data_IF_963956010458
#
_entry.id   IF_963956010458
#
_cell.length_a   1.000
_cell.length_b   1.000
_cell.length_c   1.000
_cell.angle_alpha   90.00
_cell.angle_beta   90.00
_cell.angle_gamma   90.00
#
_symmetry.space_group_name_H-M   'P 1'
#
loop_
_entity.id
_entity.type
_entity.pdbx_description
1 polymer ?
#
# COMPACT_ATOMS: atom_id res chain seq x y z
N UNK A 1 -11.81 13.95 -10.09
CA UNK A 1 -12.82 12.89 -9.89
C UNK A 1 -13.96 12.73 -9.05
N UNK A 2 -15.33 12.75 -9.10
CA UNK A 2 -16.12 12.46 -8.73
C UNK A 2 -16.24 10.53 -8.13
N UNK A 3 -16.01 10.39 -6.71
CA UNK A 3 -16.17 9.66 -6.54
C UNK A 3 -18.05 9.07 -6.31
N UNK A 4 -17.87 7.50 -6.43
CA UNK A 4 -19.39 7.50 -6.20
C UNK A 4 -20.19 7.06 -5.04
N UNK A 5 -21.41 7.28 -4.98
CA UNK A 5 -22.09 7.67 -3.77
C UNK A 5 -21.19 6.23 -2.50
N UNK A 6 -21.26 5.03 -3.14
CA UNK A 6 -20.85 4.13 -1.98
C UNK A 6 -19.45 4.57 -1.62
N UNK A 7 -19.28 4.52 -2.29
CA UNK A 7 -17.44 5.08 -2.05
C UNK A 7 -17.46 6.20 -0.91
N UNK A 8 -18.27 7.03 -1.28
CA UNK A 8 -18.42 8.23 -0.15
C UNK A 8 -18.85 8.04 1.21
N UNK A 9 -20.09 6.84 0.92
CA UNK A 9 -20.39 6.11 2.33
C UNK A 9 -19.28 5.63 3.37
N UNK A 10 -18.91 4.77 2.73
CA UNK A 10 -17.54 3.97 3.18
C UNK A 10 -16.53 4.67 3.62
N UNK A 11 -16.26 5.93 3.01
CA UNK A 11 -14.99 7.15 3.62
C UNK A 11 -16.03 7.44 4.76
N UNK A 12 -16.89 8.13 4.99
CA UNK A 12 -17.70 9.02 5.79
C UNK A 12 -17.34 7.81 6.96
N UNK A 13 -18.23 6.66 7.16
CA UNK A 13 -18.24 5.30 8.36
C UNK A 13 -16.88 5.11 8.78
N UNK A 14 -15.62 4.75 7.86
CA UNK A 14 -14.87 5.05 8.73
C UNK A 14 -13.86 6.09 9.30
N UNK A 15 -14.33 7.30 8.47
CA UNK A 15 -13.55 8.72 9.61
C UNK A 15 -14.48 8.56 11.13
N UNK A 16 -15.78 8.29 10.70
CA UNK A 16 -16.34 8.30 12.23
C UNK A 16 -16.41 7.22 13.18
N UNK A 17 -15.72 6.43 12.92
CA UNK A 17 -15.18 5.36 13.17
C UNK A 17 -13.32 5.73 13.64
N UNK A 18 -12.90 6.90 13.62
CA UNK A 18 -11.35 6.87 13.94
C UNK A 18 -10.48 6.37 12.82
N UNK A 19 -11.01 5.16 11.81
CA UNK A 19 -10.35 4.87 11.19
C UNK A 19 -9.91 4.93 9.14
N UNK A 20 -8.85 4.83 8.97
CA UNK A 20 -8.94 4.97 7.35
C UNK A 20 -9.59 4.14 6.71
N UNK A 21 -10.33 4.81 5.74
CA UNK A 21 -10.85 3.69 4.51
C UNK A 21 -10.02 2.90 3.84
N UNK A 22 -10.13 1.36 3.95
CA UNK A 22 -9.26 0.67 2.86
C UNK A 22 -9.63 0.71 1.49
N UNK A 23 -9.97 1.49 0.71
CA UNK A 23 -10.02 2.31 -0.16
C UNK A 23 -10.33 3.55 -0.51
N UNK A 24 -10.00 4.43 -1.67
CA UNK A 24 -9.85 5.16 -2.15
C UNK A 24 -9.08 6.49 -1.05
N UNK A 25 -8.03 5.70 -0.77
CA UNK A 25 -6.70 6.28 -0.42
C UNK A 25 -6.30 7.83 -0.75
N UNK A 26 -6.92 7.99 -2.01
CA UNK A 26 -6.34 9.23 -2.82
C UNK A 26 -7.46 9.97 -2.16
N UNK A 27 -8.21 10.31 -1.51
CA UNK A 27 -8.94 11.16 -1.04
C UNK A 27 -8.89 11.54 0.07
N UNK A 28 -7.96 11.49 0.57
CA UNK A 28 -7.50 11.46 1.98
C UNK A 28 -5.50 12.12 1.89
N UNK A 29 -5.22 11.52 0.49
CA UNK A 29 -3.71 11.70 0.44
C UNK A 29 -3.41 13.04 -0.08
N UNK A 30 -3.63 13.91 0.37
CA UNK A 30 -3.15 15.41 1.01
C UNK A 30 -1.98 15.96 1.46
N UNK A 31 -1.78 16.11 0.61
CA UNK A 31 0.60 17.09 0.68
C UNK A 31 0.93 15.51 -0.07
N UNK A 32 0.78 14.56 -0.37
CA UNK A 32 1.45 13.08 -1.30
C UNK A 32 1.79 13.24 -2.23
N UNK A 33 0.74 14.48 -2.97
CA UNK A 33 0.88 14.56 -4.61
C UNK A 33 2.35 14.90 -4.67
N UNK A 34 3.14 15.78 -4.04
CA UNK A 34 4.48 15.97 -4.25
C UNK A 34 5.32 15.35 -4.64
N UNK A 35 5.06 13.99 -4.05
CA UNK A 35 5.95 12.53 -4.53
C UNK A 35 5.43 11.63 -5.32
N UNK A 36 4.14 12.29 -6.09
CA UNK A 36 3.85 11.11 -7.04
C UNK A 36 4.74 11.02 -8.23
N UNK A 37 5.10 12.27 -9.29
CA UNK A 37 6.61 12.40 -10.09
C UNK A 37 7.16 11.18 -10.07
N UNK A 38 8.21 11.65 -8.70
CA UNK A 38 9.15 10.80 -8.26
C UNK A 38 9.12 9.13 -8.25
N UNK A 39 7.93 8.70 -7.64
CA UNK A 39 7.32 7.61 -7.41
C UNK A 39 6.52 6.71 -9.02
N UNK A 40 6.30 8.09 -9.37
CA UNK A 40 5.62 7.39 -10.96
C UNK A 40 7.36 6.71 -11.69
N UNK A 41 7.76 7.70 -12.14
CA UNK A 41 9.35 7.22 -12.57
C UNK A 41 9.79 6.17 -12.33
N UNK A 42 9.82 6.16 -10.74
CA UNK A 42 10.09 4.71 -10.01
C UNK A 42 9.44 3.41 -10.41
N UNK A 43 8.10 3.71 -10.79
CA UNK A 43 7.45 2.41 -10.63
C UNK A 43 7.48 1.89 -12.35
N UNK A 44 7.33 3.44 -13.48
CA UNK A 44 8.13 2.84 -14.64
C UNK A 44 9.42 2.20 -14.68
N UNK A 45 10.29 2.70 -13.55
CA UNK A 45 11.60 1.42 -14.11
C UNK A 45 11.72 0.83 -13.61
N UNK A 46 10.78 0.30 -12.68
CA UNK A 46 10.57 -1.40 -11.62
C UNK A 46 9.75 -2.36 -13.15
N UNK A 47 8.77 -1.72 -13.71
CA UNK A 47 7.92 -2.16 -15.07
C UNK A 47 8.75 -2.23 -15.99
N UNK A 48 9.60 -1.60 -16.15
CA UNK A 48 10.87 -2.31 -17.28
C UNK A 48 11.66 -2.91 -16.78
N UNK A 49 11.72 -3.49 -16.14
CA UNK A 49 12.54 -4.61 -15.42
C UNK A 49 13.72 -4.25 -14.24
N UNK A 50 13.48 -2.85 -13.88
CA UNK A 50 14.55 -2.74 -12.71
C UNK A 50 13.86 -3.09 -11.58
N UNK A 51 15.00 -2.64 -10.81
CA UNK A 51 14.65 -2.56 -8.90
C UNK A 51 15.06 -1.25 -8.12
N UNK A 52 14.08 -1.10 -7.37
CA UNK A 52 14.21 0.50 -6.40
C UNK A 52 14.23 -0.21 -4.96
N UNK A 53 14.97 0.78 -4.36
CA UNK A 53 14.93 0.62 -2.65
C UNK A 53 14.48 1.82 -2.25
N UNK A 54 13.97 1.85 -1.47
CA UNK A 54 13.44 3.44 -0.85
C UNK A 54 13.27 3.21 0.89
N UNK A 55 13.66 4.25 1.73
CA UNK A 55 13.32 4.55 2.48
C UNK A 55 13.03 5.68 3.59
N UNK A 56 11.63 5.53 3.99
CA UNK A 56 10.83 6.74 4.60
C UNK A 56 11.08 6.88 5.79
N UNK A 57 11.60 7.83 6.22
CA UNK A 57 11.72 8.37 7.65
C UNK A 57 10.86 9.34 8.15
N UNK A 58 10.78 9.72 9.44
CA UNK A 58 9.60 11.00 9.78
C UNK A 58 9.11 10.27 11.39
N UNK A 59 8.67 11.45 12.05
CA UNK A 59 8.14 11.22 13.43
C UNK A 59 6.69 10.43 13.53
N UNK A 60 6.53 10.01 14.51
CA UNK A 60 5.34 8.87 15.37
C UNK A 60 4.42 9.69 14.40
N UNK A 61 3.31 8.93 14.15
CA UNK A 61 1.91 9.70 13.78
C UNK A 61 1.98 10.29 12.14
N UNK A 62 3.31 10.60 11.67
CA UNK A 62 3.63 11.26 10.17
C UNK A 62 3.09 11.05 8.96
N UNK A 63 2.16 9.70 9.56
CA UNK A 63 1.83 8.95 8.02
C UNK A 63 2.48 7.72 7.21
N UNK A 64 3.61 7.41 7.92
CA UNK A 64 4.46 6.58 7.33
C UNK A 64 3.73 5.47 6.64
N UNK A 65 2.98 4.61 7.42
CA UNK A 65 2.11 3.46 7.49
C UNK A 65 1.50 4.17 6.54
N UNK A 66 0.81 5.23 6.44
CA UNK A 66 -0.42 5.57 5.58
C UNK A 66 0.24 5.85 3.60
N UNK A 67 1.38 6.40 4.03
CA UNK A 67 2.23 6.76 2.62
C UNK A 67 2.37 5.55 1.92
N UNK A 68 3.27 4.47 2.60
CA UNK A 68 3.10 2.78 2.25
C UNK A 68 1.76 2.55 1.12
N UNK A 69 0.94 2.26 2.25
CA UNK A 69 -0.41 2.31 1.78
C UNK A 69 -1.01 2.63 0.56
N UNK A 70 -0.74 4.25 0.33
CA UNK A 70 -1.00 4.67 -0.98
C UNK A 70 -0.06 4.62 -1.96
N UNK A 71 1.10 4.46 -2.05
CA UNK A 71 1.74 3.70 -2.77
C UNK A 71 1.37 2.59 -3.35
N UNK A 72 1.27 1.65 -2.48
CA UNK A 72 0.78 0.49 -2.66
C UNK A 72 -0.19 0.32 -3.50
N UNK A 73 -1.29 1.55 -3.19
CA UNK A 73 -2.51 1.40 -4.14
C UNK A 73 -2.32 2.10 -5.14
N UNK A 74 -1.37 2.87 -5.45
CA UNK A 74 -1.22 3.69 -6.85
C UNK A 74 -0.43 2.53 -7.83
N UNK A 75 0.44 1.82 -7.30
CA UNK A 75 0.61 0.53 -8.29
C UNK A 75 -0.19 -0.57 -8.64
N UNK A 76 -1.14 -0.68 -7.59
CA UNK A 76 -2.02 -1.56 -8.44
C UNK A 76 -3.12 -0.73 -9.35
N UNK A 77 -3.16 0.55 -9.01
CA UNK A 77 -4.03 0.96 -10.50
C UNK A 77 -3.32 0.77 -11.67
N UNK A 78 -2.05 0.88 -11.30
CA UNK A 78 -0.70 0.51 -12.43
C UNK A 78 -0.33 -0.73 -13.11
N UNK A 79 -1.91 -2.08 -12.21
CA UNK A 79 -1.06 -3.17 -12.62
C UNK A 79 0.07 -4.36 -11.73
N UNK A 80 0.31 -3.46 -10.74
CA UNK A 80 1.37 -4.25 -10.45
C UNK A 80 0.95 -5.23 -9.04
N UNK A 81 1.77 -6.09 -8.81
CA UNK A 81 1.21 -6.69 -7.61
C UNK A 81 2.26 -6.37 -6.69
N UNK A 82 1.50 -6.17 -5.20
CA UNK A 82 2.11 -5.44 -3.82
C UNK A 82 1.56 -6.35 -2.81
N UNK A 83 2.98 -6.12 -1.93
CA UNK A 83 2.26 -6.91 -0.15
C UNK A 83 3.26 -6.21 0.51
N UNK A 84 3.03 -6.40 1.52
CA UNK A 84 2.52 -5.27 2.88
C UNK A 84 3.37 -6.20 4.31
N UNK A 85 4.13 -6.26 4.31
CA UNK A 85 4.59 -6.99 6.01
C UNK A 85 5.16 -6.20 7.33
N UNK A 86 4.45 -6.08 7.89
CA UNK A 86 5.09 -5.24 9.12
C UNK A 86 6.35 -5.85 10.03
N UNK A 87 7.43 -5.52 9.83
CA UNK A 87 8.65 -6.52 10.72
C UNK A 87 8.29 -6.26 12.18
N UNK A 88 8.23 -6.96 13.10
CA UNK A 88 8.35 -7.25 14.37
C UNK A 88 9.16 -8.54 15.11
N UNK A 89 10.02 -8.59 16.21
CA UNK A 89 10.23 -9.32 16.54
C UNK A 89 9.62 -10.67 17.18
N UNK A 90 8.40 -10.50 17.94
CA UNK A 90 7.19 -12.01 18.19
C UNK A 90 6.72 -12.29 16.54
N UNK A 91 6.53 -11.54 15.34
CA UNK A 91 5.89 -12.15 14.44
C UNK A 91 6.32 -12.26 12.76
N UNK A 92 7.14 -11.33 12.81
CA UNK A 92 7.83 -11.12 11.52
C UNK A 92 9.31 -10.63 12.18
N UNK A 93 10.17 -11.10 12.36
CA UNK A 93 11.53 -11.12 12.99
C UNK A 93 12.32 -10.97 11.64
N UNK A 94 13.36 -9.87 11.29
CA UNK A 94 13.71 -9.86 10.32
C UNK A 94 14.95 -11.02 10.14
N UNK A 95 15.00 -11.29 10.79
CA UNK A 95 16.52 -12.50 11.06
C UNK A 95 15.80 -13.91 10.70
N UNK A 96 14.39 -14.22 10.62
CA UNK A 96 14.16 -15.09 9.77
C UNK A 96 13.34 -15.05 8.22
N UNK A 97 13.87 -15.30 7.37
CA UNK A 97 13.74 -14.62 6.07
C UNK A 97 12.65 -15.57 6.08
N UNK A 98 12.85 -16.48 6.08
CA UNK A 98 11.33 -18.04 5.29
C UNK A 98 10.00 -17.00 6.26
N UNK A 99 10.01 -17.08 7.58
CA UNK A 99 8.80 -16.36 7.54
C UNK A 99 8.50 -14.73 7.17
N UNK A 100 9.27 -13.95 6.92
CA UNK A 100 9.23 -12.37 6.24
C UNK A 100 8.67 -13.18 4.89
N UNK A 101 9.36 -14.19 3.93
CA UNK A 101 8.82 -14.63 2.99
C UNK A 101 7.34 -14.53 2.78
N UNK A 102 6.90 -15.72 3.87
CA UNK A 102 5.88 -16.13 3.59
C UNK A 102 4.36 -15.36 4.17
N UNK A 103 4.88 -14.16 5.21
CA UNK A 103 3.59 -13.24 5.59
C UNK A 103 3.80 -11.89 4.07
N UNK A 104 4.52 -12.06 3.33
CA UNK A 104 4.57 -11.84 2.12
C UNK A 104 3.72 -12.02 0.64
N UNK A 105 4.28 -13.41 0.98
CA UNK A 105 2.94 -14.13 0.00
C UNK A 105 1.13 -14.04 0.49
N UNK A 106 1.70 -14.31 1.89
CA UNK A 106 -0.48 -14.31 2.55
C UNK A 106 -0.92 -13.04 2.17
N UNK A 107 0.01 -12.04 2.05
CA UNK A 107 -0.13 -11.06 2.14
C UNK A 107 -0.15 -10.02 0.37
N UNK A 108 0.03 -11.03 -0.36
CA UNK A 108 -0.11 -10.47 -1.93
C UNK A 108 -1.09 -10.16 -2.56
N UNK A 109 -1.56 -8.70 -2.98
CA UNK A 109 -2.65 -8.29 -3.74
C UNK A 109 -2.32 -7.81 -4.54
N UNK A 110 -3.01 -7.76 -5.99
CA UNK A 110 -3.38 -7.42 -6.86
C UNK A 110 -4.38 -6.57 -7.11
N UNK A 111 -4.69 -5.80 -8.65
CA UNK A 111 -5.96 -5.07 -8.67
C UNK A 111 -7.03 -5.53 -8.42
N UNK A 112 -7.34 -6.99 -8.81
CA UNK A 112 -8.63 -7.62 -8.28
C UNK A 112 -8.78 -8.72 -7.53
N UNK A 113 -7.61 -8.63 -6.37
CA UNK A 113 -7.55 -9.76 -5.12
C UNK A 113 -6.98 -8.49 -3.91
N UNK A 114 -7.65 -8.21 -3.14
CA UNK A 114 -7.57 -7.48 -1.93
C UNK A 114 -6.43 -8.09 -1.11
N UNK A 115 -6.18 -9.41 -1.01
CA UNK A 115 -5.21 -9.96 -0.46
C UNK A 115 -5.11 -11.31 -0.87
N UNK A 116 -3.64 -11.96 -0.26
CA UNK A 116 -3.95 -13.61 -0.89
C UNK A 116 -4.18 -14.36 -2.37
N UNK A 117 -3.83 -13.14 -2.81
CA UNK A 117 -4.01 -13.51 -4.44
C UNK A 117 -3.52 -14.57 -5.23
N UNK A 118 -2.18 -15.31 -4.73
CA UNK A 118 -2.10 -16.62 -5.10
C UNK A 118 -3.06 -17.98 -4.42
N UNK A 119 -3.72 -17.15 -3.22
CA UNK A 119 -4.70 -18.52 -3.33
C UNK A 119 -5.89 -18.79 -3.82
N UNK A 120 -5.69 -18.15 -5.08
CA UNK A 120 -7.07 -18.18 -6.02
C UNK A 120 -6.35 -18.88 -7.04
N UNK A 121 -5.40 -19.08 -7.35
CA UNK A 121 -4.93 -20.15 -8.72
C UNK A 121 -4.31 -21.72 -8.08
#
# INVERSE_FOLDING_TARGET
MSLSPQRRQEVIDALRRGTVPRSSLDAFAVGLERFEAALDDELRKVGAGGSVFKAVRGEYGCGKTFFARWLADRARKLGFATSEAQISETETPLHRLETVYRRLMERLSTTDTAQGALRNI
#
